data_IF_996865580970
#
_entry.id   IF_996865580970
#
_cell.length_a   1.000
_cell.length_b   1.000
_cell.length_c   1.000
_cell.angle_alpha   90.00
_cell.angle_beta   90.00
_cell.angle_gamma   90.00
#
_symmetry.space_group_name_H-M   'P 1'
#
loop_
_entity.id
_entity.type
_entity.pdbx_description
1 polymer ?
#
# COMPACT_ATOMS: atom_id res chain seq x y z
N UNK A 1 -12.49 10.47 35.95
CA UNK A 1 -13.01 11.25 35.19
C UNK A 1 -11.48 11.29 34.10
N UNK A 2 -11.94 11.28 33.01
CA UNK A 2 -10.83 11.08 31.72
C UNK A 2 -11.62 13.13 31.25
N UNK A 3 -10.69 13.37 31.08
CA UNK A 3 -10.50 15.01 30.71
C UNK A 3 -10.48 15.35 28.91
N UNK A 4 -11.93 15.57 28.93
CA UNK A 4 -12.66 16.43 27.70
C UNK A 4 -11.34 17.42 27.00
N UNK A 5 -10.12 17.02 26.29
CA UNK A 5 -9.41 17.87 25.79
C UNK A 5 -10.00 18.71 24.80
N UNK A 6 -10.30 19.67 24.84
CA UNK A 6 -10.65 20.75 23.99
C UNK A 6 -9.83 21.05 23.14
N UNK A 7 -10.52 20.87 21.74
CA UNK A 7 -9.19 21.22 20.60
C UNK A 7 -9.64 22.40 19.76
N UNK A 8 -8.51 23.34 20.62
CA UNK A 8 -8.76 25.02 20.36
C UNK A 8 -7.78 25.20 19.08
N UNK A 9 -7.79 24.34 18.20
CA UNK A 9 -6.89 25.33 17.05
C UNK A 9 -7.59 24.90 15.77
N UNK A 10 -7.32 25.42 14.72
CA UNK A 10 -7.69 24.47 13.30
C UNK A 10 -6.47 23.27 13.20
N UNK A 11 -6.90 22.11 13.19
CA UNK A 11 -6.32 21.05 12.97
C UNK A 11 -5.73 21.04 11.64
N UNK A 12 -4.67 20.55 11.45
CA UNK A 12 -4.38 20.56 10.24
C UNK A 12 -5.16 19.33 9.54
N UNK A 13 -5.63 19.69 8.14
CA UNK A 13 -5.95 18.37 7.66
C UNK A 13 -5.16 18.11 6.48
N UNK A 14 -4.96 16.67 6.37
CA UNK A 14 -4.39 16.06 5.46
C UNK A 14 -5.48 14.98 4.73
N UNK A 15 -4.69 15.17 3.49
CA UNK A 15 -5.19 14.40 2.27
C UNK A 15 -4.24 13.65 1.47
N UNK A 16 -4.92 12.47 1.52
CA UNK A 16 -3.61 11.34 1.03
C UNK A 16 -4.31 11.07 -0.23
N UNK A 17 -3.71 11.34 -1.47
CA UNK A 17 -3.94 11.77 -3.02
C UNK A 17 -3.11 10.09 -3.17
N UNK A 18 -3.93 9.44 -4.01
CA UNK A 18 -3.09 7.81 -4.36
C UNK A 18 -3.85 7.18 -5.12
N UNK A 19 -3.46 6.65 -6.20
CA UNK A 19 -4.06 5.36 -7.50
C UNK A 19 -3.02 4.02 -6.81
N UNK A 20 -3.44 3.12 -7.36
CA UNK A 20 -3.79 1.80 -7.47
C UNK A 20 -3.27 1.38 -8.89
N UNK A 21 -2.41 0.91 -9.30
CA UNK A 21 -2.97 0.01 -10.81
C UNK A 21 -2.97 -1.25 -10.94
N UNK A 22 -3.60 -1.85 -11.27
CA UNK A 22 -3.99 -3.42 -11.25
C UNK A 22 -4.06 -4.14 -12.83
N UNK A 23 -3.28 -3.72 -13.34
CA UNK A 23 -3.43 -4.57 -15.06
C UNK A 23 -2.38 -4.91 -15.50
N UNK A 24 -1.65 -5.62 -14.98
CA UNK A 24 -0.09 -6.25 -15.99
C UNK A 24 -0.06 -6.83 -16.98
N UNK A 25 -1.25 -6.54 -18.17
CA UNK A 25 -1.75 -6.98 -19.37
C UNK A 25 -1.89 -5.68 -20.29
N UNK A 26 -2.27 -5.12 -20.00
CA UNK A 26 -2.98 -3.69 -20.75
C UNK A 26 -2.05 -2.45 -20.47
N UNK A 27 -0.67 -2.80 -20.93
CA UNK A 27 0.30 -2.03 -20.33
C UNK A 27 0.24 -0.17 -21.28
N UNK A 28 0.29 -0.42 -22.35
CA UNK A 28 -0.44 0.95 -23.16
C UNK A 28 -1.25 1.63 -22.00
N UNK A 29 -2.48 1.30 -22.10
CA UNK A 29 -3.53 1.82 -21.69
C UNK A 29 -2.83 2.16 -20.24
N UNK A 30 -2.39 2.01 -19.47
CA UNK A 30 -1.80 2.09 -18.03
C UNK A 30 -0.82 3.25 -17.58
N UNK A 31 0.20 2.90 -18.95
CA UNK A 31 1.00 4.01 -19.24
C UNK A 31 0.52 5.41 -19.29
N UNK A 32 -0.13 5.51 -19.99
CA UNK A 32 -0.67 6.75 -20.82
C UNK A 32 -1.53 7.39 -19.65
N UNK A 33 -1.83 7.00 -18.34
CA UNK A 33 -2.41 7.69 -17.74
C UNK A 33 -0.83 8.02 -16.61
N UNK A 34 0.30 7.48 -16.70
CA UNK A 34 1.25 8.38 -16.17
C UNK A 34 1.81 9.17 -17.07
N UNK A 35 1.75 9.19 -18.33
CA UNK A 35 2.78 10.46 -19.23
C UNK A 35 1.56 11.63 -19.36
N UNK A 36 0.06 11.24 -19.01
CA UNK A 36 -1.02 12.36 -18.66
C UNK A 36 -1.21 13.27 -17.50
N UNK A 37 -0.73 12.06 -16.57
CA UNK A 37 -1.52 12.86 -15.38
C UNK A 37 -0.31 13.17 -14.29
N UNK A 38 0.78 13.25 -14.67
CA UNK A 38 2.35 13.75 -14.18
C UNK A 38 2.90 15.38 -14.24
N UNK A 39 2.43 15.31 -15.57
CA UNK A 39 2.60 16.97 -16.04
C UNK A 39 1.38 17.76 -15.23
N UNK A 40 0.05 17.48 -15.04
CA UNK A 40 -1.17 18.11 -14.01
C UNK A 40 -0.97 17.81 -12.45
N UNK A 41 -0.32 16.89 -12.08
CA UNK A 41 -0.03 16.86 -10.73
C UNK A 41 1.16 17.91 -10.56
N UNK A 42 1.90 18.10 -11.17
CA UNK A 42 3.61 18.88 -11.37
C UNK A 42 2.87 20.15 -11.69
N UNK A 43 1.98 20.58 -12.43
CA UNK A 43 1.56 21.95 -12.39
C UNK A 43 0.78 22.72 -11.58
N UNK A 44 -0.09 21.53 -11.14
CA UNK A 44 -1.02 22.12 -9.67
C UNK A 44 -0.10 21.88 -8.22
N UNK A 45 1.29 21.11 -8.05
CA UNK A 45 1.90 21.24 -7.09
C UNK A 45 2.60 22.87 -7.07
N UNK A 46 3.12 23.26 -8.53
CA UNK A 46 3.69 24.58 -8.48
C UNK A 46 2.70 25.40 -8.22
N UNK A 47 1.57 25.49 -8.63
CA UNK A 47 0.76 25.96 -8.55
C UNK A 47 0.21 26.81 -6.69
N UNK A 48 0.02 25.46 -5.68
CA UNK A 48 -0.03 25.43 -4.35
C UNK A 48 0.90 24.71 -3.99
N UNK A 49 2.34 25.69 -3.91
CA UNK A 49 3.14 25.14 -2.66
C UNK A 49 2.85 24.89 -1.53
N UNK A 50 1.85 25.89 -0.57
CA UNK A 50 1.65 25.79 0.50
C UNK A 50 0.93 24.44 0.97
N UNK A 51 0.12 23.78 -0.13
CA UNK A 51 -0.68 22.14 -0.09
C UNK A 51 0.07 21.32 0.52
N UNK A 52 1.69 21.43 -0.35
CA UNK A 52 2.80 20.26 -0.37
C UNK A 52 2.52 19.13 -1.03
N UNK A 53 1.38 19.08 -2.25
CA UNK A 53 0.72 18.27 -3.03
C UNK A 53 1.54 17.16 -3.81
N UNK A 54 1.27 15.86 -3.12
CA UNK A 54 2.15 15.25 -3.69
C UNK A 54 1.45 13.40 -3.80
N UNK A 55 1.21 13.37 -5.12
CA UNK A 55 1.16 11.58 -5.89
C UNK A 55 1.59 10.92 -5.15
N UNK A 56 0.80 9.65 -4.20
CA UNK A 56 0.86 8.40 -4.59
C UNK A 56 0.75 7.06 -5.45
N UNK A 57 1.49 6.67 -6.03
CA UNK A 57 1.57 5.80 -7.23
C UNK A 57 1.76 4.43 -6.89
N UNK A 58 0.57 3.38 -6.43
CA UNK A 58 0.96 1.95 -5.68
C UNK A 58 0.90 1.28 -6.89
N UNK A 59 2.15 0.90 -6.99
CA UNK A 59 2.27 -0.40 -7.83
C UNK A 59 2.45 -2.13 -7.43
N UNK A 60 1.38 -3.00 -8.17
CA UNK A 60 1.96 -4.16 -7.98
C UNK A 60 3.54 -4.17 -8.95
N UNK A 61 4.26 -5.41 -7.48
CA UNK A 61 5.60 -5.67 -8.56
C UNK A 61 5.38 -6.41 -9.59
N UNK A 62 4.78 -6.80 -10.24
CA UNK A 62 4.52 -7.50 -11.65
C UNK A 62 4.48 -5.97 -12.50
N UNK A 63 3.33 -5.02 -11.83
CA UNK A 63 3.19 -4.06 -13.14
C UNK A 63 4.40 -3.15 -12.65
N UNK A 64 5.47 -3.06 -11.83
CA UNK A 64 6.59 -2.40 -11.62
C UNK A 64 7.49 -2.87 -12.81
N UNK A 65 7.68 -3.76 -12.37
CA UNK A 65 9.16 -4.32 -13.70
C UNK A 65 8.64 -4.31 -14.97
N UNK A 66 7.09 -4.64 -15.44
CA UNK A 66 6.32 -4.19 -16.76
C UNK A 66 6.87 -2.86 -17.61
N UNK A 67 6.63 -1.69 -16.41
CA UNK A 67 6.85 -0.18 -16.59
C UNK A 67 8.78 -0.16 -17.09
N UNK A 68 9.37 -0.45 -15.97
CA UNK A 68 10.68 -0.97 -16.35
C UNK A 68 10.81 -1.34 -17.38
N UNK A 69 11.01 -2.73 -17.78
CA UNK A 69 11.59 -3.34 -19.00
C UNK A 69 10.69 -2.34 -19.93
N UNK A 70 10.16 -1.86 -20.25
CA UNK A 70 9.27 -1.33 -21.62
C UNK A 70 9.83 0.40 -21.52
N UNK A 71 10.20 0.55 -20.60
CA UNK A 71 11.07 2.29 -20.26
C UNK A 71 11.56 2.62 -21.57
N UNK A 72 12.96 1.74 -22.37
CA UNK A 72 13.08 2.12 -23.17
C UNK A 72 12.67 2.78 -24.83
N UNK A 73 11.62 2.06 -24.87
CA UNK A 73 10.49 2.44 -25.56
C UNK A 73 9.59 3.55 -25.05
N UNK A 74 9.40 4.16 -23.90
CA UNK A 74 8.29 4.41 -23.10
C UNK A 74 8.74 5.91 -22.41
N UNK A 75 9.53 5.57 -22.23
CA UNK A 75 10.36 6.56 -21.31
C UNK A 75 9.55 7.18 -19.67
N UNK A 76 8.78 6.10 -19.31
CA UNK A 76 7.97 6.42 -18.53
C UNK A 76 8.62 6.18 -16.93
N UNK A 77 9.18 5.54 -17.05
CA UNK A 77 9.80 4.77 -15.18
C UNK A 77 10.95 6.57 -15.05
N UNK A 78 11.47 7.17 -16.41
CA UNK A 78 12.09 8.05 -16.18
C UNK A 78 11.31 9.48 -16.09
N UNK A 79 10.71 9.42 -16.23
CA UNK A 79 9.32 10.85 -16.13
C UNK A 79 8.74 10.43 -14.87
N UNK A 80 8.75 9.57 -14.77
CA UNK A 80 7.99 9.53 -12.70
C UNK A 80 9.08 9.22 -11.84
N UNK A 81 10.37 8.87 -11.79
CA UNK A 81 11.70 8.98 -11.14
C UNK A 81 12.09 10.82 -11.33
N UNK A 82 11.98 10.98 -12.15
CA UNK A 82 11.91 12.60 -11.95
C UNK A 82 10.87 13.46 -11.54
N UNK A 83 9.64 13.18 -11.50
CA UNK A 83 8.96 13.62 -10.79
C UNK A 83 9.24 13.47 -9.36
N UNK A 84 9.48 11.92 -9.03
CA UNK A 84 9.71 11.37 -7.53
C UNK A 84 11.08 12.52 -6.94
N UNK A 85 11.88 12.53 -8.03
CA UNK A 85 13.01 13.93 -7.55
C UNK A 85 13.02 14.85 -7.04
N UNK A 86 11.32 15.75 -8.04
CA UNK A 86 11.01 16.84 -7.88
C UNK A 86 9.92 16.59 -6.87
N UNK A 87 9.56 16.20 -6.21
CA UNK A 87 8.53 15.78 -4.77
C UNK A 87 7.38 15.74 -4.98
N UNK A 88 6.71 15.40 -6.24
CA UNK A 88 5.23 15.70 -7.04
C UNK A 88 4.71 14.08 -6.86
N UNK A 89 5.83 13.48 -7.02
CA UNK A 89 5.55 12.03 -7.20
C UNK A 89 5.90 10.83 -5.84
N UNK A 90 5.50 9.96 -4.94
CA UNK A 90 6.02 8.96 -4.32
C UNK A 90 5.29 7.72 -4.99
N UNK A 91 6.21 6.41 -4.40
CA UNK A 91 5.37 5.28 -4.92
C UNK A 91 4.98 4.34 -3.60
N UNK A 92 4.15 3.43 -3.96
CA UNK A 92 3.56 2.90 -2.99
C UNK A 92 3.59 1.36 -3.76
N UNK A 93 3.23 0.02 -2.94
CA UNK A 93 2.92 -1.08 -2.87
C UNK A 93 1.74 -1.43 -3.00
N UNK A 94 1.27 -2.16 -3.79
CA UNK A 94 -0.13 -2.72 -3.51
C UNK A 94 -0.28 -4.12 -4.01
N UNK A 95 -0.66 -4.80 -2.98
CA UNK A 95 -0.63 -6.75 -3.34
C UNK A 95 -1.85 -7.39 -3.49
N UNK A 96 -3.25 -6.46 -3.59
CA UNK A 96 -4.59 -6.91 -2.95
C UNK A 96 -4.77 -8.10 -4.30
N UNK A 97 -4.15 -7.53 -5.26
CA UNK A 97 -4.68 -8.24 -6.76
C UNK A 97 -2.96 -8.80 -7.36
N UNK A 98 -2.00 -9.10 -7.35
CA UNK A 98 -1.19 -9.30 -7.35
C UNK A 98 -0.88 -11.03 -7.89
N UNK A 99 -0.82 -11.47 -8.90
CA UNK A 99 -0.37 -11.17 -10.09
C UNK A 99 -1.81 -10.81 -10.67
N UNK A 100 -2.64 -11.32 -10.60
CA UNK A 100 -3.91 -10.79 -10.88
C UNK A 100 -5.08 -11.20 -9.99
N UNK A 101 -6.56 -10.69 -10.17
CA UNK A 101 -7.44 -10.69 -9.07
C UNK A 101 -8.29 -12.28 -9.20
N UNK A 102 -7.94 -13.14 -10.41
CA UNK A 102 -8.39 -14.51 -10.31
C UNK A 102 -7.26 -15.55 -9.67
N UNK A 103 -6.01 -15.33 -9.40
CA UNK A 103 -4.96 -15.71 -8.75
C UNK A 103 -4.61 -15.45 -7.74
N UNK A 104 -5.30 -14.80 -6.81
CA UNK A 104 -4.56 -14.60 -5.82
C UNK A 104 -3.80 -15.01 -4.90
N UNK A 105 -2.08 -15.46 -4.97
CA UNK A 105 -1.76 -15.99 -3.98
C UNK A 105 -1.79 -15.68 -2.90
N UNK A 106 -2.41 -16.42 -2.23
CA UNK A 106 -2.35 -15.94 -0.54
C UNK A 106 -1.65 -17.61 -0.03
N UNK A 107 -0.82 -16.89 1.31
CA UNK A 107 -0.12 -18.05 1.87
C UNK A 107 -1.60 -18.89 2.54
N UNK A 108 -1.35 -20.59 2.62
CA UNK A 108 -2.15 -21.21 2.73
C UNK A 108 -1.99 -21.21 4.55
N UNK A 109 -2.57 -20.23 4.69
CA UNK A 109 -2.37 -20.13 6.69
C UNK A 109 -3.84 -20.77 7.16
N UNK A 110 -3.70 -21.31 8.28
CA UNK A 110 -4.83 -22.08 8.79
C UNK A 110 -4.82 -21.72 10.29
N UNK A 111 -6.23 -22.06 10.88
CA UNK A 111 -6.10 -21.71 12.52
C UNK A 111 -4.84 -22.35 13.57
N UNK A 112 -4.10 -23.66 13.10
CA UNK A 112 -3.18 -23.74 13.94
C UNK A 112 -1.59 -22.76 13.15
N UNK A 113 -1.80 -22.32 12.40
CA UNK A 113 -0.03 -21.84 12.03
C UNK A 113 -0.16 -21.05 13.29
N UNK A 114 1.49 -20.77 13.71
CA UNK A 114 2.57 -20.19 14.50
C UNK A 114 2.67 -18.77 14.03
N UNK A 115 2.68 -17.77 14.70
CA UNK A 115 2.95 -16.58 14.75
C UNK A 115 4.40 -16.03 13.48
N UNK A 116 4.97 -17.05 14.07
CA UNK A 116 6.22 -17.17 12.98
C UNK A 116 6.10 -17.11 11.76
N UNK A 117 5.52 -18.65 11.41
CA UNK A 117 4.68 -19.01 10.10
C UNK A 117 4.10 -17.94 9.56
N UNK A 118 3.12 -17.14 10.30
CA UNK A 118 2.47 -16.55 9.87
C UNK A 118 3.00 -15.35 9.25
N UNK A 119 4.23 -14.62 9.83
CA UNK A 119 4.76 -13.38 9.81
C UNK A 119 5.65 -13.54 8.52
N UNK A 120 6.53 -14.85 8.93
CA UNK A 120 7.57 -15.08 7.57
C UNK A 120 7.17 -15.35 6.24
N UNK A 121 5.81 -15.76 5.73
CA UNK A 121 5.37 -15.90 4.94
C UNK A 121 4.48 -14.97 4.84
N UNK A 122 4.22 -13.81 5.49
CA UNK A 122 3.61 -12.66 5.06
C UNK A 122 5.30 -11.68 4.57
N UNK A 123 6.15 -12.02 4.93
CA UNK A 123 7.37 -11.22 4.69
C UNK A 123 7.76 -12.00 3.15
N UNK A 124 7.92 -13.29 2.93
CA UNK A 124 8.02 -13.41 1.57
C UNK A 124 7.00 -13.44 0.57
N UNK A 125 5.45 -13.66 1.03
CA UNK A 125 4.69 -13.03 0.37
C UNK A 125 4.69 -11.81 -0.59
N UNK A 126 4.94 -10.82 0.09
CA UNK A 126 5.29 -9.02 0.10
C UNK A 126 6.25 -8.94 -0.99
N UNK A 127 7.67 -10.03 -0.82
CA UNK A 127 9.28 -9.89 -1.20
C UNK A 127 9.06 -10.42 -2.65
N UNK A 128 7.82 -11.32 -2.47
CA UNK A 128 8.53 -12.14 -3.76
C UNK A 128 7.43 -11.67 -5.14
N UNK A 129 8.08 -12.32 -6.16
CA UNK A 129 8.00 -12.25 -7.55
C UNK A 129 6.84 -13.26 -7.59
N UNK A 130 5.80 -12.65 -8.11
CA UNK A 130 4.45 -13.64 -8.52
C UNK A 130 4.17 -13.88 -10.22
N UNK A 131 3.73 -15.43 -10.02
CA UNK A 131 3.81 -15.71 -11.88
C UNK A 131 2.16 -14.48 -12.03
N UNK A 132 2.24 -13.86 -13.09
CA UNK A 132 1.06 -13.23 -13.82
C UNK A 132 -0.32 -14.11 -13.97
N UNK A 133 0.43 -15.59 -14.43
CA UNK A 133 -0.90 -16.71 -15.02
C UNK A 133 -1.45 -17.14 -14.09
N UNK A 134 -0.43 -17.91 -12.99
CA UNK A 134 -0.99 -18.94 -12.29
C UNK A 134 -0.99 -18.18 -10.60
N UNK A 135 -0.60 -17.19 -10.27
CA UNK A 135 0.34 -16.86 -8.64
C UNK A 135 1.35 -17.35 -8.75
N UNK A 136 1.24 -17.45 -7.31
CA UNK A 136 2.15 -17.86 -6.46
C UNK A 136 3.65 -17.32 -6.65
N UNK A 137 4.32 -17.42 -5.74
CA UNK A 137 6.39 -17.06 -5.29
C UNK A 137 7.14 -17.24 -6.65
N UNK A 138 7.12 -17.21 -7.90
CA UNK A 138 8.02 -17.56 -8.77
C UNK A 138 10.08 -17.35 -8.28
N UNK A 139 9.68 -16.08 -7.75
CA UNK A 139 11.28 -15.95 -7.22
C UNK A 139 11.10 -15.69 -5.67
N UNK A 140 11.44 -16.02 -4.45
CA UNK A 140 11.49 -15.29 -3.31
C UNK A 140 12.15 -13.87 -3.26
N UNK A 141 13.66 -14.02 -3.79
CA UNK A 141 13.89 -12.56 -3.73
C UNK A 141 13.90 -11.62 -5.37
N UNK A 142 13.72 -10.26 -4.95
CA UNK A 142 13.59 -9.36 -6.40
C UNK A 142 12.00 -9.13 -6.87
N UNK A 143 11.01 -9.23 -6.46
CA UNK A 143 9.90 -9.07 -6.81
C UNK A 143 8.77 -8.43 -5.79
N UNK A 144 7.57 -8.06 -6.13
CA UNK A 144 6.24 -7.50 -5.33
C UNK A 144 7.06 -6.34 -4.75
N UNK A 145 7.39 -5.94 -3.47
CA UNK A 145 7.75 -4.91 -3.09
C UNK A 145 8.82 -4.31 -3.44
N UNK A 146 10.05 -5.42 -3.74
CA UNK A 146 11.60 -5.39 -3.99
C UNK A 146 11.33 -4.74 -5.28
N UNK A 147 10.57 -5.31 -6.50
CA UNK A 147 10.22 -4.60 -7.84
C UNK A 147 10.39 -3.18 -7.90
N UNK A 148 9.04 -3.01 -6.95
CA UNK A 148 8.84 -1.14 -6.59
C UNK A 148 10.14 -0.55 -6.15
N UNK A 149 10.92 -0.84 -5.44
CA UNK A 149 12.11 -0.45 -4.64
C UNK A 149 12.99 -0.62 -6.03
N UNK A 150 13.75 -1.73 -6.26
CA UNK A 150 14.21 -1.70 -7.46
C UNK A 150 14.45 -0.52 -8.54
N UNK A 151 12.62 -0.60 -8.94
CA UNK A 151 13.01 0.15 -10.29
C UNK A 151 12.55 1.74 -10.13
N UNK A 152 11.80 1.78 -9.47
CA UNK A 152 11.31 3.48 -8.77
C UNK A 152 11.73 4.09 -7.98
N UNK A 153 12.24 3.04 -6.82
CA UNK A 153 12.83 4.10 -5.38
C UNK A 153 12.14 3.58 -4.02
N UNK A 154 12.53 4.50 -2.92
CA UNK A 154 11.78 4.16 -1.77
C UNK A 154 9.82 3.59 -1.64
N UNK A 155 9.32 2.61 -1.10
CA UNK A 155 8.40 2.84 -0.28
C UNK A 155 7.40 3.23 0.43
N UNK A 156 6.59 4.63 -0.06
CA UNK A 156 6.21 5.19 0.83
C UNK A 156 4.60 4.60 1.72
N UNK A 157 4.16 3.50 1.00
CA UNK A 157 3.23 3.37 1.50
C UNK A 157 2.43 2.04 0.69
N UNK A 158 2.21 0.70 1.74
CA UNK A 158 1.64 -0.17 0.98
C UNK A 158 -0.05 -0.66 1.60
N UNK A 159 -0.42 -1.19 0.38
CA UNK A 159 -2.07 -1.50 0.48
C UNK A 159 -1.92 -2.91 -0.13
N UNK A 160 -3.61 -3.32 0.16
CA UNK A 160 -4.11 -4.84 -0.20
C UNK A 160 -3.23 -5.93 0.68
N UNK A 161 -2.52 -5.87 1.38
CA UNK A 161 -1.64 -6.87 2.19
C UNK A 161 -2.97 -7.61 3.36
N UNK A 162 -4.12 -8.08 3.19
CA UNK A 162 -4.96 -8.65 4.33
C UNK A 162 -4.87 -10.42 4.08
N UNK A 163 -4.90 -10.87 5.38
CA UNK A 163 -5.56 -12.03 5.13
C UNK A 163 -6.92 -12.06 4.99
N UNK A 164 -7.47 -13.35 4.15
CA UNK A 164 -8.57 -13.89 3.77
C UNK A 164 -9.29 -13.40 5.10
N UNK A 165 -10.62 -12.61 4.92
CA UNK A 165 -11.72 -12.72 6.06
C UNK A 165 -11.24 -12.06 7.10
N UNK A 166 -10.50 -11.77 8.33
CA UNK A 166 -10.59 -11.63 9.57
C UNK A 166 -9.30 -11.10 10.29
N UNK A 167 -8.17 -10.80 9.77
CA UNK A 167 -6.74 -10.40 10.21
C UNK A 167 -6.58 -9.46 9.96
N UNK A 168 -6.58 -8.16 11.06
CA UNK A 168 -6.37 -6.73 10.81
C UNK A 168 -4.64 -6.18 10.54
N UNK A 169 -4.49 -5.35 10.47
CA UNK A 169 -3.43 -4.40 9.93
C UNK A 169 -2.09 -3.78 11.37
N UNK A 170 -2.99 -4.21 12.03
CA UNK A 170 -2.26 -3.27 13.34
C UNK A 170 -1.93 -4.78 14.24
N UNK A 171 -0.46 -4.78 14.83
CA UNK A 171 0.35 -6.08 15.63
C UNK A 171 0.34 -7.19 14.48
N UNK A 172 -0.53 -7.67 13.55
CA UNK A 172 -0.87 -8.60 12.89
C UNK A 172 0.38 -9.45 11.57
N UNK A 173 0.33 -10.29 11.27
CA UNK A 173 1.20 -10.77 10.42
C UNK A 173 1.79 -9.85 9.17
N UNK A 174 0.66 -9.29 8.59
CA UNK A 174 0.62 -8.77 7.24
C UNK A 174 1.60 -7.01 7.50
N UNK A 175 1.49 -6.88 8.56
CA UNK A 175 2.07 -4.97 9.18
C UNK A 175 3.71 -5.63 9.98
N UNK A 176 3.95 -6.57 10.65
CA UNK A 176 5.13 -7.25 10.82
C UNK A 176 5.69 -7.09 9.84
N UNK A 177 5.34 -7.92 8.79
CA UNK A 177 6.02 -8.29 7.02
C UNK A 177 6.19 -6.81 6.38
N UNK A 178 5.09 -5.55 6.59
CA UNK A 178 5.24 -4.33 6.16
C UNK A 178 6.72 -3.62 6.57
N UNK A 179 6.26 -3.56 7.66
CA UNK A 179 7.35 -3.33 8.48
C UNK A 179 9.12 -3.71 8.75
N UNK A 180 9.19 -4.62 8.07
CA UNK A 180 10.17 -5.67 8.09
C UNK A 180 10.79 -5.17 6.73
N UNK A 181 10.09 -4.56 5.90
CA UNK A 181 10.14 -4.23 4.54
C UNK A 181 10.59 -2.53 4.41
N UNK A 182 9.87 -2.05 5.09
CA UNK A 182 9.63 -0.13 5.39
C UNK A 182 9.99 -0.06 6.46
N UNK A 183 10.82 -0.15 7.16
CA UNK A 183 11.13 0.01 8.75
C UNK A 183 10.89 1.18 8.93
N UNK A 184 10.81 2.40 8.26
CA UNK A 184 10.91 3.80 8.49
C UNK A 184 9.48 4.33 8.31
N UNK A 185 8.83 3.86 7.30
CA UNK A 185 7.47 4.14 6.52
C UNK A 185 6.65 3.47 6.49
N UNK A 186 5.24 3.75 7.18
CA UNK A 186 4.68 2.72 7.29
C UNK A 186 2.61 3.35 7.02
N UNK A 187 2.80 4.43 6.10
CA UNK A 187 0.99 4.41 5.51
C UNK A 187 0.37 2.65 5.62
N UNK A 188 -0.10 2.14 6.14
CA UNK A 188 -1.05 0.80 5.77
C UNK A 188 -2.31 1.14 5.56
N UNK A 189 -3.06 0.67 3.90
CA UNK A 189 -4.54 1.12 4.33
C UNK A 189 -4.84 -0.07 4.82
N UNK A 190 -5.94 0.23 6.14
CA UNK A 190 -6.68 -0.66 6.92
C UNK A 190 -8.01 -1.19 5.93
N UNK A 191 -8.81 -1.46 6.53
CA UNK A 191 -10.18 -2.11 6.17
C UNK A 191 -10.90 -0.69 5.71
N UNK A 192 -11.04 -0.87 4.21
CA UNK A 192 -12.02 0.00 3.47
C UNK A 192 -13.48 0.03 3.77
N UNK A 193 -13.71 1.07 3.81
CA UNK A 193 -15.09 1.63 3.98
C UNK A 193 -16.19 1.00 2.83
N UNK A 194 -15.49 0.85 1.95
CA UNK A 194 -16.17 0.59 0.63
C UNK A 194 -16.22 -0.66 0.46
N UNK A 195 -17.60 -1.35 -0.29
CA UNK A 195 -17.78 -2.78 -0.63
C UNK A 195 -18.92 -3.32 0.83
N UNK A 196 -18.88 -4.80 0.66
CA UNK A 196 -19.66 -5.16 1.82
C UNK A 196 -19.38 -5.22 3.45
N UNK A 197 -18.29 -4.52 3.19
CA UNK A 197 -18.31 -4.18 5.04
C UNK A 197 -18.95 -3.12 5.58
N UNK A 198 -19.90 -2.20 4.42
CA UNK A 198 -20.57 -1.17 5.25
C UNK A 198 -21.94 -1.82 6.08
N UNK A 199 -21.84 -2.97 6.47
CA UNK A 199 -22.79 -3.41 6.97
C UNK A 199 -22.98 -3.24 8.78
N UNK A 200 -23.69 -2.75 9.88
CA UNK A 200 -23.64 -2.43 10.81
C UNK A 200 -23.05 -3.15 11.61
N UNK A 201 -23.03 -4.58 11.80
CA UNK A 201 -22.25 -5.66 12.21
C UNK A 201 -20.65 -5.77 12.42
N UNK A 202 -20.64 -5.70 11.46
CA UNK A 202 -19.03 -5.39 10.83
C UNK A 202 -18.20 -4.44 11.25
N UNK A 203 -19.04 -3.23 11.33
CA UNK A 203 -18.55 -1.86 11.88
C UNK A 203 -18.14 -2.10 13.47
N UNK A 204 -19.27 -2.60 13.87
CA UNK A 204 -18.43 -2.65 15.03
C UNK A 204 -17.76 -4.08 15.52
N UNK A 205 -17.66 -5.03 14.90
CA UNK A 205 -16.53 -6.00 14.81
C UNK A 205 -15.74 -5.91 14.47
N UNK A 206 -15.01 -4.62 13.70
CA UNK A 206 -13.98 -3.72 13.10
C UNK A 206 -13.45 -3.15 14.48
N UNK A 207 -14.52 -2.68 14.91
CA UNK A 207 -14.16 -1.34 16.05
C UNK A 207 -13.70 -2.22 16.99
N UNK A 208 -14.08 -3.11 17.79
CA UNK A 208 -13.67 -4.21 18.69
C UNK A 208 -12.45 -4.77 18.30
N UNK A 209 -12.13 -5.00 16.91
CA UNK A 209 -10.77 -5.46 16.90
C UNK A 209 -9.95 -4.94 16.80
N UNK A 210 -10.57 -3.59 16.36
CA UNK A 210 -9.21 -2.04 15.78
C UNK A 210 -8.71 -1.65 17.86
N UNK A 211 -9.56 -2.22 18.34
CA UNK A 211 -9.54 -1.68 20.25
C UNK A 211 -8.69 -2.55 20.98
N UNK A 212 -8.21 -3.82 20.46
CA UNK A 212 -7.42 -5.19 20.64
C UNK A 212 -5.60 -4.77 19.76
N UNK A 213 -6.03 -3.64 18.75
CA UNK A 213 -4.52 -3.83 17.48
C UNK A 213 -4.31 -2.24 17.83
N UNK A 214 -4.89 -1.12 18.77
CA UNK A 214 -4.15 0.20 19.26
C UNK A 214 -3.33 -0.03 19.28
N UNK A 215 -2.50 0.69 19.40
CA UNK A 215 -1.20 0.54 20.03
C UNK A 215 -0.80 1.03 21.58
N UNK A 216 -0.50 0.32 22.27
CA UNK A 216 -0.51 0.60 23.80
C UNK A 216 1.40 1.56 23.65
N UNK A 217 1.47 2.61 24.25
CA UNK A 217 3.03 2.71 24.97
C UNK A 217 3.95 1.39 24.79
N UNK A 218 3.23 0.65 24.66
CA UNK A 218 4.24 -0.74 24.31
C UNK A 218 4.67 -1.09 22.62
N UNK A 219 3.57 -1.22 21.80
CA UNK A 219 3.50 -2.07 20.65
C UNK A 219 3.22 -1.80 19.10
N UNK A 220 3.40 -0.02 19.29
CA UNK A 220 3.40 0.63 17.79
C UNK A 220 3.36 1.87 17.38
N UNK A 221 4.12 2.49 16.31
CA UNK A 221 4.76 3.53 15.57
C UNK A 221 4.23 3.66 14.28
N UNK A 222 2.76 3.21 14.09
CA UNK A 222 2.39 2.86 12.27
C UNK A 222 1.41 3.82 12.26
N UNK A 223 0.87 4.37 11.25
CA UNK A 223 -0.12 5.13 11.02
C UNK A 223 -1.29 4.46 9.80
N UNK A 224 -2.16 4.55 9.87
CA UNK A 224 -3.17 3.74 8.95
C UNK A 224 -4.11 4.10 8.56
N UNK A 225 -4.78 3.72 7.30
CA UNK A 225 -6.15 4.98 7.40
C UNK A 225 -7.15 3.78 7.37
N UNK A 226 -8.19 3.90 7.72
CA UNK A 226 -9.46 3.09 8.37
C UNK A 226 -10.59 4.04 8.90
N UNK A 227 -11.60 3.46 8.29
CA UNK A 227 -12.96 4.23 8.89
C UNK A 227 -13.27 5.54 8.16
N UNK A 228 -12.54 5.48 6.85
CA UNK A 228 -12.22 7.01 6.26
C UNK A 228 -11.30 7.80 6.97
N UNK A 229 -10.63 7.60 8.47
CA UNK A 229 -9.17 8.10 8.86
C UNK A 229 -8.58 8.31 9.29
N UNK A 230 -7.56 8.37 9.43
CA UNK A 230 -5.89 8.26 9.60
C UNK A 230 -5.89 7.84 11.32
N UNK A 231 -5.54 6.93 11.72
CA UNK A 231 -5.30 5.90 12.94
C UNK A 231 -3.70 6.14 13.07
N UNK A 232 -3.65 6.17 14.55
CA UNK A 232 -1.95 5.99 14.92
C UNK A 232 -2.21 5.12 15.79
#
# INVERSE_FOLDING_TARGET
>A
MSATQTITGEEPLYFFLFTHTEDPFNYDLSEERYTRFTPEVTARAASHPDAHLTWTIMFQGTDARSVAERNPQTGVLDLLRSAHDAGVVHFGYHAHHEATYNNRPQNSFNDSSSWETLTNGMVDWLGCLKDVTHGGCVAPDGGGVNAVQQYFGPVEAVSGTFQQSDTAYEGGPASHAALRWLPNRLVGFGYPDHGPFASGERRDAVAALMARLTPTDETSSTVFWADNVIKM
#
